data_IF_813085843029
#
_entry.id   IF_813085843029
#
_cell.length_a   1.000
_cell.length_b   1.000
_cell.length_c   1.000
_cell.angle_alpha   90.00
_cell.angle_beta   90.00
_cell.angle_gamma   90.00
#
_symmetry.space_group_name_H-M   'P 1'
#
loop_
_entity.id
_entity.type
_entity.pdbx_description
1 polymer ?
#
# COMPACT_ATOMS: atom_id res chain seq x y z
N UNK A 1 -22.18 22.79 -11.24
CA UNK A 1 -21.68 21.39 -11.32
C UNK A 1 -21.24 21.44 -10.25
N UNK A 2 -21.55 20.10 -9.45
CA UNK A 2 -20.19 19.71 -8.34
C UNK A 2 -19.46 19.41 -8.72
N UNK A 3 -18.15 19.92 -8.49
CA UNK A 3 -16.84 19.17 -9.73
C UNK A 3 -16.55 18.24 -8.74
N UNK A 4 -15.78 17.15 -9.38
CA UNK A 4 -15.15 15.80 -8.80
C UNK A 4 -14.17 16.34 -7.69
N UNK A 5 -15.07 16.17 -6.68
CA UNK A 5 -14.30 16.47 -5.19
C UNK A 5 -12.82 15.85 -4.41
N UNK A 6 -11.96 15.66 -5.63
CA UNK A 6 -10.71 14.64 -5.11
C UNK A 6 -10.38 14.80 -3.53
N UNK A 7 -9.94 14.22 -2.78
CA UNK A 7 -9.83 14.49 -1.55
C UNK A 7 -8.46 13.75 -1.43
N UNK A 8 -7.33 14.21 -0.52
CA UNK A 8 -6.43 13.21 -0.34
C UNK A 8 -6.92 11.99 0.98
N UNK A 9 -6.18 10.95 1.06
CA UNK A 9 -6.37 9.65 1.36
C UNK A 9 -5.10 9.55 1.98
N UNK A 10 -4.64 9.28 3.23
CA UNK A 10 -3.23 9.07 3.83
C UNK A 10 -3.81 7.49 4.09
N UNK A 11 -2.96 6.71 3.66
CA UNK A 11 -2.49 5.62 3.70
C UNK A 11 -1.62 4.46 4.35
N UNK A 12 -1.30 3.98 5.16
CA UNK A 12 -0.17 2.91 5.60
C UNK A 12 -0.63 1.30 5.38
N UNK A 13 0.69 0.73 5.13
CA UNK A 13 1.01 -0.30 5.21
C UNK A 13 1.98 -0.80 5.86
N UNK A 14 1.94 -1.98 6.01
CA UNK A 14 2.44 -2.41 7.37
C UNK A 14 2.90 -4.17 7.15
N UNK A 15 3.92 -4.17 6.52
CA UNK A 15 4.77 -5.68 6.02
C UNK A 15 5.14 -6.36 7.67
N UNK A 16 4.40 -7.50 8.35
CA UNK A 16 5.23 -7.85 9.17
C UNK A 16 5.68 -9.24 8.59
N UNK A 17 7.03 -9.19 9.36
CA UNK A 17 7.64 -10.62 8.97
C UNK A 17 8.81 -10.25 7.71
N UNK A 18 9.45 -9.43 7.43
CA UNK A 18 9.78 -8.89 6.43
C UNK A 18 10.82 -9.77 5.85
N UNK A 19 11.30 -10.41 5.03
CA UNK A 19 12.61 -11.73 4.96
C UNK A 19 13.70 -10.68 5.33
N UNK A 20 15.13 -11.64 6.00
CA UNK A 20 15.81 -10.50 6.54
C UNK A 20 16.61 -10.76 5.49
N UNK A 21 17.66 -9.50 5.41
CA UNK A 21 18.53 -9.34 4.83
C UNK A 21 17.83 -8.59 2.91
N UNK A 22 16.63 -8.27 2.79
CA UNK A 22 15.94 -8.15 1.82
C UNK A 22 15.26 -6.89 1.68
N UNK A 23 16.00 -6.16 0.62
CA UNK A 23 15.25 -4.68 0.66
C UNK A 23 13.57 -4.69 0.19
N UNK A 24 12.77 -3.97 0.52
CA UNK A 24 11.55 -3.84 0.31
C UNK A 24 11.60 -2.34 -0.35
N UNK A 25 10.51 -1.67 -1.11
CA UNK A 25 10.13 -0.37 -1.31
C UNK A 25 9.03 -0.55 -2.06
N UNK A 26 8.35 0.43 -1.88
CA UNK A 26 6.56 0.91 -2.62
C UNK A 26 6.97 1.49 -3.60
N UNK A 27 6.19 0.99 -4.88
CA UNK A 27 6.49 1.79 -6.12
C UNK A 27 5.70 2.96 -6.31
N UNK A 28 6.53 4.18 -6.82
CA UNK A 28 5.59 5.22 -7.25
C UNK A 28 5.96 5.90 -8.46
N UNK A 29 4.79 5.95 -8.91
CA UNK A 29 5.09 6.01 -10.35
C UNK A 29 5.44 4.91 -11.43
N UNK A 30 5.85 5.79 -12.52
CA UNK A 30 6.83 4.39 -13.31
C UNK A 30 7.76 3.75 -12.68
N UNK A 31 8.79 4.50 -11.59
CA UNK A 31 10.05 3.55 -11.73
C UNK A 31 10.35 4.24 -10.24
N UNK A 32 9.84 5.10 -9.71
CA UNK A 32 10.85 5.55 -8.03
C UNK A 32 10.31 4.79 -7.31
N UNK A 33 11.06 4.71 -6.29
CA UNK A 33 10.69 4.17 -5.17
C UNK A 33 10.45 4.86 -3.77
N UNK A 34 9.57 4.42 -2.93
CA UNK A 34 9.29 4.84 -1.19
C UNK A 34 9.83 3.96 -0.38
N UNK A 35 11.26 4.57 -0.04
CA UNK A 35 11.83 3.67 1.05
C UNK A 35 10.77 3.23 2.36
N UNK A 36 10.69 2.23 3.20
CA UNK A 36 10.00 1.64 4.59
C UNK A 36 10.43 2.53 5.16
N UNK A 37 10.01 2.77 6.81
CA UNK A 37 10.46 2.77 8.26
C UNK A 37 10.75 1.52 8.41
N UNK A 38 11.96 1.44 9.36
CA UNK A 38 11.91 0.21 9.91
C UNK A 38 11.92 0.05 11.08
N UNK A 39 11.25 -1.56 11.69
CA UNK A 39 11.28 -1.59 12.88
C UNK A 39 12.02 -3.13 13.22
N UNK A 40 12.07 -3.66 14.09
CA UNK A 40 12.76 -5.15 13.93
C UNK A 40 12.10 -6.23 13.51
N UNK A 41 10.44 -6.11 13.28
CA UNK A 41 9.55 -7.37 12.78
C UNK A 41 8.93 -6.99 12.25
N UNK A 42 8.75 -5.31 11.22
CA UNK A 42 8.24 -4.77 10.47
C UNK A 42 8.88 -3.71 9.50
N UNK A 43 8.28 -3.76 8.29
CA UNK A 43 8.71 -2.82 7.74
C UNK A 43 6.96 -1.81 7.10
N UNK A 44 7.03 -0.10 7.44
CA UNK A 44 5.69 0.56 7.34
C UNK A 44 5.98 1.12 6.29
N UNK A 45 5.18 1.61 5.37
CA UNK A 45 4.87 2.61 3.67
C UNK A 45 3.71 3.82 4.65
N UNK A 46 3.78 4.49 4.69
CA UNK A 46 3.10 6.03 4.80
C UNK A 46 2.84 6.38 3.29
N UNK A 47 1.87 6.33 2.66
CA UNK A 47 1.76 6.83 1.52
C UNK A 47 0.38 7.56 1.05
N UNK A 48 0.09 8.46 -0.23
CA UNK A 48 -1.30 9.40 0.13
C UNK A 48 -1.03 8.63 -1.32
N UNK A 49 -2.86 8.79 -1.38
CA UNK A 49 -3.94 8.88 -2.63
C UNK A 49 -4.83 9.51 -3.12
N UNK A 50 -5.47 9.73 -4.24
CA UNK A 50 -6.64 10.56 -4.13
C UNK A 50 -7.51 9.79 -4.32
N UNK A 51 -9.03 10.32 -3.60
CA UNK A 51 -10.08 9.34 -3.63
C UNK A 51 -10.87 10.19 -3.76
N UNK A 52 -11.99 9.71 -5.00
CA UNK A 52 -13.39 10.42 -4.70
C UNK A 52 -14.39 9.58 -4.11
N UNK A 53 -15.31 10.44 -3.49
CA UNK A 53 -16.00 9.57 -2.98
C UNK A 53 -17.37 9.17 -3.92
N UNK A 54 -17.59 10.37 -4.14
CA UNK A 54 -18.88 10.33 -5.10
C UNK A 54 -19.50 9.35 -6.42
N UNK A 55 -18.09 8.26 -6.94
CA UNK A 55 -18.46 7.34 -7.53
C UNK A 55 -18.33 5.86 -6.89
N UNK A 56 -19.08 5.18 -7.44
CA UNK A 56 -19.23 3.61 -7.02
C UNK A 56 -18.85 2.72 -8.16
N UNK A 57 -17.61 1.93 -7.94
CA UNK A 57 -17.02 1.74 -6.54
C UNK A 57 -16.19 3.43 -6.33
N UNK A 58 -15.69 3.58 -5.08
CA UNK A 58 -14.97 4.55 -4.86
C UNK A 58 -13.09 5.25 -5.70
N UNK A 59 -13.27 5.90 -6.09
CA UNK A 59 -12.29 6.04 -7.48
C UNK A 59 -10.68 6.28 -6.18
N UNK A 60 -10.12 5.49 -6.73
CA UNK A 60 -8.54 5.64 -6.09
C UNK A 60 -8.00 5.91 -6.98
N UNK A 61 -7.00 6.78 -7.30
CA UNK A 61 -5.79 7.13 -7.88
C UNK A 61 -5.03 7.81 -7.69
N UNK A 62 -3.88 8.85 -8.25
CA UNK A 62 -2.29 8.87 -7.80
C UNK A 62 -1.08 8.06 -7.90
N UNK A 63 0.08 8.30 -8.16
CA UNK A 63 1.15 7.64 -8.07
C UNK A 63 1.50 6.32 -7.73
N UNK A 64 1.24 5.70 -6.12
CA UNK A 64 0.99 4.72 -5.84
C UNK A 64 -0.28 3.85 -6.27
N UNK A 65 -1.06 4.25 -7.18
CA UNK A 65 -2.29 3.59 -7.57
C UNK A 65 -2.20 3.11 -8.10
N UNK A 66 -2.08 1.40 -9.02
CA UNK A 66 -2.25 0.65 -10.06
C UNK A 66 -3.50 -0.37 -10.90
N UNK A 67 -3.06 -1.44 -11.77
CA UNK A 67 -4.43 -1.82 -11.84
C UNK A 67 -6.28 -0.88 -12.55
N UNK A 68 -6.67 -1.75 -13.05
CA UNK A 68 -8.05 -0.61 -13.21
C UNK A 68 -8.48 -0.48 -11.71
N UNK A 69 -9.77 0.63 -12.17
CA UNK A 69 -10.48 1.00 -10.79
C UNK A 69 -10.88 0.52 -10.34
N UNK A 70 -11.46 -0.99 -10.71
CA UNK A 70 -12.36 -1.99 -9.68
C UNK A 70 -11.61 -2.67 -9.42
N UNK A 71 -9.91 -2.86 -9.25
CA UNK A 71 -9.07 -3.58 -8.68
C UNK A 71 -7.88 -2.94 -8.64
N UNK A 72 -8.17 -1.85 -7.59
CA UNK A 72 -6.79 -0.92 -7.31
C UNK A 72 -6.11 -1.60 -6.25
N UNK A 73 -4.42 -1.57 -6.85
CA UNK A 73 -3.19 -2.21 -5.66
C UNK A 73 -2.19 -0.93 -5.22
N UNK A 74 -1.32 -1.26 -4.69
CA UNK A 74 -0.34 -0.74 -4.41
C UNK A 74 0.75 -1.83 -4.76
N UNK A 75 2.03 -1.82 -5.68
CA UNK A 75 3.06 -2.46 -5.45
C UNK A 75 4.26 -2.15 -4.36
N UNK A 76 4.51 -2.86 -4.08
CA UNK A 76 5.34 -3.54 -3.23
C UNK A 76 6.72 -4.95 -3.75
N UNK A 77 8.05 -3.45 -4.18
CA UNK A 77 9.11 -4.20 -4.60
C UNK A 77 10.05 -4.94 -3.83
N UNK A 78 10.79 -6.17 -4.39
CA UNK A 78 11.93 -6.68 -3.01
C UNK A 78 12.90 -6.99 -3.94
N UNK A 79 13.74 -6.94 -3.40
CA UNK A 79 15.23 -7.27 -4.28
C UNK A 79 16.07 -6.49 -4.86
N UNK A 80 16.29 -6.49 -6.25
CA UNK A 80 16.62 -5.85 -7.51
C UNK A 80 15.97 -4.89 -7.70
N UNK A 81 14.57 -5.01 -7.98
CA UNK A 81 13.06 -3.86 -8.03
C UNK A 81 13.36 -2.70 -6.91
N UNK A 82 13.93 -3.14 -5.78
CA UNK A 82 13.67 -2.22 -5.11
C UNK A 82 15.04 -2.15 -5.03
N UNK A 83 15.85 -1.74 -5.40
CA UNK A 83 17.24 -0.94 -5.86
C UNK A 83 18.37 -1.87 -5.16
N UNK A 84 18.17 -3.41 -4.55
CA UNK A 84 19.45 -4.03 -4.20
C UNK A 84 19.88 -4.64 -4.95
N UNK A 85 21.66 -4.28 -5.06
CA UNK A 85 21.98 -4.70 -5.80
C UNK A 85 22.77 -6.19 -5.33
N UNK A 86 23.02 -7.00 -6.39
CA UNK A 86 23.77 -8.41 -5.77
C UNK A 86 22.72 -9.70 -5.33
N UNK A 87 21.38 -9.19 -5.13
CA UNK A 87 20.26 -10.21 -4.35
C UNK A 87 20.00 -10.95 -5.60
N UNK A 88 19.50 -12.46 -5.41
CA UNK A 88 18.73 -13.30 -6.11
C UNK A 88 17.37 -12.83 -6.52
N UNK A 89 16.63 -12.01 -5.52
CA UNK A 89 15.47 -11.26 -5.37
C UNK A 89 15.20 -10.61 -6.52
N UNK A 90 13.70 -10.95 -7.23
CA UNK A 90 13.34 -9.59 -8.21
C UNK A 90 12.18 -10.14 -8.36
N UNK A 91 11.06 -9.63 -7.08
CA UNK A 91 10.12 -9.68 -7.19
C UNK A 91 8.91 -8.66 -6.45
N UNK A 92 7.71 -8.23 -6.79
CA UNK A 92 6.38 -7.54 -6.53
C UNK A 92 4.88 -8.23 -6.04
N UNK A 93 5.07 -7.79 -4.78
CA UNK A 93 3.95 -7.85 -4.32
C UNK A 93 2.57 -7.05 -4.29
N UNK A 94 1.55 -7.59 -4.82
CA UNK A 94 0.10 -6.18 -4.79
C UNK A 94 -0.75 -6.47 -4.17
N UNK A 95 -1.00 -5.38 -2.94
CA UNK A 95 -1.50 -4.76 -1.74
C UNK A 95 -2.74 -4.57 -2.66
N UNK A 96 -3.48 -4.93 -2.23
CA UNK A 96 -5.14 -4.86 -2.83
C UNK A 96 -5.63 -3.47 -2.00
N UNK A 97 -5.91 -2.55 -2.58
CA UNK A 97 -6.73 -1.17 -2.10
C UNK A 97 -8.27 -1.27 -2.27
N UNK A 98 -8.79 -2.62 -2.38
CA UNK A 98 -9.85 -2.88 -2.64
C UNK A 98 -10.35 -3.05 -1.52
N UNK A 99 -11.72 -2.93 -1.44
CA UNK A 99 -12.14 -3.11 0.52
C UNK A 99 -12.46 -2.18 1.24
N UNK A 100 -11.53 -1.16 0.56
CA UNK A 100 -11.94 0.27 1.83
C UNK A 100 -13.26 0.61 1.89
N UNK A 101 -13.72 0.74 3.33
CA UNK A 101 -14.83 0.83 3.21
C UNK A 101 -15.39 2.95 3.39
N UNK A 102 -16.49 2.94 2.35
CA UNK A 102 -16.46 4.88 2.36
C UNK A 102 -16.61 5.60 3.51
N UNK A 103 -17.51 4.89 4.70
CA UNK A 103 -17.40 5.37 5.85
C UNK A 103 -16.38 5.37 6.35
N UNK A 104 -15.31 4.30 6.44
CA UNK A 104 -14.06 4.16 7.03
C UNK A 104 -12.93 5.69 6.38
N UNK A 105 -12.96 5.70 5.17
CA UNK A 105 -11.98 6.85 4.11
C UNK A 105 -12.75 8.47 5.03
N UNK A 106 -14.09 8.39 4.92
CA UNK A 106 -14.79 9.75 5.06
C UNK A 106 -14.37 9.88 6.89
N UNK A 107 -13.87 9.06 7.55
CA UNK A 107 -14.21 8.93 9.00
C UNK A 107 -12.02 9.40 9.00
N UNK A 108 -11.20 9.03 8.23
CA UNK A 108 -9.75 9.12 8.36
C UNK A 108 -9.62 10.54 7.64
N UNK A 109 -10.39 10.71 6.60
CA UNK A 109 -10.24 12.33 6.19
C UNK A 109 -10.93 13.31 7.30
N UNK A 110 -12.14 13.04 7.70
CA UNK A 110 -12.36 14.20 8.34
C UNK A 110 -11.68 14.09 9.63
N UNK A 111 -11.03 13.00 10.91
CA UNK A 111 -9.67 13.28 11.62
C UNK A 111 -8.45 13.45 11.06
N UNK A 112 -8.52 13.89 9.89
CA UNK A 112 -6.87 13.89 9.36
C UNK A 112 -6.00 12.48 9.74
N UNK A 113 -6.45 11.66 9.90
CA UNK A 113 -5.78 10.54 10.44
C UNK A 113 -5.41 9.59 8.74
N UNK A 114 -5.27 8.17 8.95
CA UNK A 114 -4.72 7.45 8.16
C UNK A 114 -5.56 6.06 8.19
N UNK A 115 -5.71 5.52 7.17
CA UNK A 115 -6.12 4.15 7.00
C UNK A 115 -5.07 3.11 7.14
N UNK A 116 -4.89 1.94 7.52
CA UNK A 116 -3.96 1.34 8.17
C UNK A 116 -4.52 -0.31 7.48
N UNK A 117 -3.53 -1.00 6.55
CA UNK A 117 -3.44 -2.05 6.76
C UNK A 117 -2.50 -2.86 6.80
N UNK A 118 -2.34 -4.60 7.09
CA UNK A 118 -1.13 -5.55 7.41
C UNK A 118 -1.18 -6.71 6.13
N UNK A 119 0.26 -6.98 5.92
CA UNK A 119 0.24 -8.07 4.92
C UNK A 119 1.57 -8.90 5.72
N UNK A 120 2.04 -9.88 5.12
CA UNK A 120 3.03 -10.88 6.02
C UNK A 120 3.87 -10.67 4.52
N UNK A 121 4.99 -10.50 4.96
CA UNK A 121 6.57 -10.03 3.93
C UNK A 121 7.18 -11.60 3.09
N UNK A 122 6.56 -12.58 3.82
CA UNK A 122 7.18 -13.96 3.27
C UNK A 122 6.35 -14.57 2.80
N UNK A 123 6.78 -14.81 1.18
CA UNK A 123 5.77 -15.83 0.62
C UNK A 123 5.43 -17.63 0.88
N UNK A 124 4.59 -18.19 0.25
CA UNK A 124 4.70 -19.72 0.65
C UNK A 124 5.74 -20.65 0.19
N UNK A 125 6.70 -20.29 -0.38
CA UNK A 125 8.14 -20.46 -0.76
C UNK A 125 9.07 -20.35 -0.35
N UNK A 126 9.20 -19.04 1.06
CA UNK A 126 10.34 -18.94 1.76
C UNK A 126 10.67 -17.40 1.77
N UNK A 127 10.49 -17.18 0.26
CA UNK A 127 10.92 -15.80 -0.56
C UNK A 127 10.11 -14.87 -0.40
N UNK A 128 10.09 -13.51 -0.32
CA UNK A 128 10.06 -12.15 -0.13
C UNK A 128 8.45 -12.31 -0.87
N UNK A 129 7.19 -11.94 -0.01
CA UNK A 129 5.99 -11.63 -0.80
C UNK A 129 5.98 -11.30 -2.25
N UNK A 130 5.06 -11.62 -2.71
CA UNK A 130 4.92 -11.48 -4.72
C UNK A 130 3.32 -11.83 -4.80
N UNK A 131 3.63 -11.45 -6.33
CA UNK A 131 1.64 -11.56 -6.94
C UNK A 131 1.04 -11.04 -6.00
N UNK A 132 -0.10 -11.21 -5.80
CA UNK A 132 -1.25 -10.46 -5.13
C UNK A 132 -0.91 -11.15 -3.52
N UNK A 133 -0.93 -10.52 -3.20
CA UNK A 133 -0.78 -10.99 -1.13
C UNK A 133 -2.46 -10.22 -0.67
N UNK A 134 -2.90 -11.56 0.21
CA UNK A 134 -4.17 -11.06 0.88
C UNK A 134 -3.70 -10.31 2.36
N UNK A 135 -4.61 -8.97 2.65
CA UNK A 135 -4.62 -8.32 3.52
C UNK A 135 -4.66 -9.49 5.39
N UNK A 136 -3.87 -9.02 6.12
CA UNK A 136 -3.79 -9.67 6.89
C UNK A 136 -4.95 -9.47 8.00
N UNK A 137 -6.03 -8.59 8.03
CA UNK A 137 -6.92 -8.21 8.45
C UNK A 137 -8.00 -6.84 7.81
N UNK A 138 -8.87 -6.96 7.78
CA UNK A 138 -9.41 -5.40 7.39
C UNK A 138 -8.75 -4.12 7.24
N UNK A 139 -9.37 -3.37 6.22
CA UNK A 139 -8.37 -1.89 7.29
C UNK A 139 -8.88 -1.28 8.44
N UNK A 140 -8.45 -0.37 9.06
CA UNK A 140 -8.60 0.60 10.41
C UNK A 140 -7.86 2.07 10.32
N UNK A 141 -8.81 2.27 10.61
CA UNK A 141 -8.64 3.74 11.07
C UNK A 141 -7.58 3.65 12.02
N UNK A 142 -5.96 4.94 11.96
CA UNK A 142 -5.17 5.19 12.79
C UNK A 142 -4.96 6.35 12.96
N UNK A 143 -5.36 7.29 14.13
CA UNK A 143 -5.18 8.41 14.25
C UNK A 143 -3.73 8.83 14.20
N UNK A 144 -3.39 9.59 13.85
CA UNK A 144 -2.07 10.08 14.21
C UNK A 144 -1.94 10.92 15.47
N UNK A 145 -1.24 10.36 16.08
CA UNK A 145 -1.04 10.99 17.44
C UNK A 145 -0.16 12.49 17.48
#
# INVERSE_FOLDING_TARGET
>A
ALGDMKQTLNLRLIVTDPLPGVHCAMQRGKSKLLAPAFSPTALTFDFAVQIDLSKDPISLTGEFTQGPPAKRFVYVNSGSYAAQAGTTWSRRAKVPLTGIPIALAQEAIARNGKLEARVHGIAKDGGPFCASVPLLSDWTVSLVG
#
